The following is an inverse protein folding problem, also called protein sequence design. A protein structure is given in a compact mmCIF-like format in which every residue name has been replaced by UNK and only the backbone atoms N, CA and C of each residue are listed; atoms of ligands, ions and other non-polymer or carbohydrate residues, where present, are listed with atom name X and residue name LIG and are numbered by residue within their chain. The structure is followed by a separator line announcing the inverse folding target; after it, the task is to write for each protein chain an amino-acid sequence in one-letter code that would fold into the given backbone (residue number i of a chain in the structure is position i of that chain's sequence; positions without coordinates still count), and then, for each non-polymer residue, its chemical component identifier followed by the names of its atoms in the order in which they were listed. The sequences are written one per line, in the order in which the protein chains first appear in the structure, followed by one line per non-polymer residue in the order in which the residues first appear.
data_IF_958313561151
#
_entry.id   IF_958313561151
#
_cell.length_a   1.000
_cell.length_b   1.000
_cell.length_c   1.000
_cell.angle_alpha   90.00
_cell.angle_beta   90.00
_cell.angle_gamma   90.00
#
_symmetry.space_group_name_H-M   'P 1'
#
loop_
_entity.id
_entity.type
_entity.pdbx_description
1 polymer ?
#
# COMPACT_ATOMS: atom_id res chain seq x y z
N UNK A 1 11.56 -11.44 -2.41
CA UNK A 1 10.44 -11.68 -3.04
C UNK A 1 9.39 -12.21 -2.43
N UNK A 2 8.57 -11.90 -1.38
CA UNK A 2 7.78 -12.60 -1.42
C UNK A 2 6.16 -13.10 -2.35
N UNK A 3 6.57 -14.32 -2.58
CA UNK A 3 5.15 -14.67 -3.29
C UNK A 3 3.74 -14.77 -3.07
N UNK A 4 2.91 -14.85 -3.98
CA UNK A 4 2.01 -14.75 -3.94
C UNK A 4 1.56 -16.13 -2.02
N UNK A 5 1.93 -16.86 -2.49
CA UNK A 5 1.77 -17.92 -1.64
C UNK A 5 2.17 -17.44 0.03
N UNK A 6 2.81 -16.47 0.56
CA UNK A 6 2.89 -15.94 1.31
C UNK A 6 1.85 -15.15 2.08
N UNK A 7 0.72 -14.54 1.35
CA UNK A 7 -0.26 -13.70 1.74
C UNK A 7 -1.34 -15.02 2.68
N UNK A 8 -1.13 -15.87 1.87
CA UNK A 8 -2.37 -16.89 1.94
C UNK A 8 -1.97 -17.59 3.67
N UNK A 9 -0.44 -17.63 3.86
CA UNK A 9 0.16 -18.27 5.03
C UNK A 9 -0.23 -17.75 6.21
N UNK A 10 -0.31 -15.83 6.16
CA UNK A 10 -0.79 -15.32 6.60
C UNK A 10 -2.08 -15.00 7.26
N UNK A 11 -3.07 -15.13 6.15
CA UNK A 11 -4.26 -15.32 6.21
C UNK A 11 -4.97 -16.13 7.21
N UNK A 12 -4.23 -17.78 7.13
CA UNK A 12 -4.26 -18.76 7.49
C UNK A 12 -4.60 -17.93 9.56
N UNK A 13 -4.07 -17.22 9.76
CA UNK A 13 -4.13 -16.81 11.48
C UNK A 13 -5.14 -15.95 11.66
N UNK A 14 -6.01 -14.99 10.56
CA UNK A 14 -6.97 -14.00 10.86
C UNK A 14 -6.36 -13.20 11.33
N UNK A 15 -5.05 -12.26 10.77
CA UNK A 15 -4.81 -11.32 11.35
C UNK A 15 -5.50 -9.75 11.10
N UNK A 16 -5.16 -8.61 12.40
CA UNK A 16 -6.32 -7.37 12.41
C UNK A 16 -5.27 -6.60 11.55
N UNK A 17 -4.17 -6.52 11.54
CA UNK A 17 -3.22 -5.46 10.85
C UNK A 17 -2.22 -6.82 9.66
N UNK A 18 -2.20 -6.08 8.57
CA UNK A 18 -0.92 -7.29 7.50
C UNK A 18 -0.09 -5.84 7.04
N UNK A 19 1.33 -6.16 7.14
CA UNK A 19 2.34 -5.34 6.93
C UNK A 19 2.63 -5.93 5.37
N UNK A 20 2.70 -4.91 4.60
CA UNK A 20 3.17 -5.27 3.27
C UNK A 20 4.51 -4.29 2.68
N UNK A 21 5.93 -5.36 2.65
CA UNK A 21 6.46 -3.94 2.34
C UNK A 21 7.02 -4.42 0.45
N UNK A 22 6.91 -3.93 0.02
CA UNK A 22 7.16 -3.44 -1.77
C UNK A 22 6.18 -4.52 -2.24
N UNK A 23 4.56 -4.61 -1.72
CA UNK A 23 3.91 -5.77 -2.56
C UNK A 23 3.99 -6.40 -3.55
N UNK A 24 4.52 -5.35 -4.61
CA UNK A 24 4.53 -5.59 -6.13
C UNK A 24 5.55 -5.31 -6.72
N UNK A 25 7.00 -5.34 -6.42
CA UNK A 25 8.22 -5.63 -6.77
C UNK A 25 8.67 -7.10 -7.27
N UNK A 26 9.08 -6.73 -8.46
CA UNK A 26 9.31 -8.21 -9.16
C UNK A 26 8.16 -9.15 -9.70
N UNK A 27 6.98 -8.26 -9.76
CA UNK A 27 5.72 -8.82 -10.16
C UNK A 27 5.71 -7.83 -11.75
N UNK A 28 5.13 -8.96 -12.64
CA UNK A 28 4.71 -8.03 -14.23
C UNK A 28 3.37 -7.51 -13.62
N UNK A 29 3.22 -6.19 -14.78
CA UNK A 29 2.18 -5.19 -14.66
C UNK A 29 0.97 -5.98 -14.78
N UNK A 30 0.88 -7.05 -15.66
CA UNK A 30 -0.47 -7.68 -16.04
C UNK A 30 -0.84 -8.60 -14.27
N UNK A 31 -0.17 -8.93 -12.95
CA UNK A 31 -0.20 -9.61 -12.61
C UNK A 31 -0.33 -7.89 -10.99
N UNK A 32 0.18 -7.40 -10.89
CA UNK A 32 0.04 -6.39 -10.44
C UNK A 32 -1.47 -6.10 -10.26
N UNK A 33 -2.13 -5.99 -10.64
CA UNK A 33 -3.61 -5.63 -10.63
C UNK A 33 -4.08 -7.10 -9.76
N UNK A 34 -3.96 -7.93 -9.74
CA UNK A 34 -4.84 -8.99 -9.10
C UNK A 34 -4.01 -9.18 -7.64
N UNK A 35 -2.86 -8.40 -7.16
CA UNK A 35 -2.27 -8.36 -5.67
C UNK A 35 -3.27 -7.03 -4.94
N UNK A 36 -3.46 -5.75 -5.70
CA UNK A 36 -3.94 -5.11 -5.02
C UNK A 36 -5.72 -5.42 -5.17
N UNK A 37 -6.06 -5.79 -6.06
CA UNK A 37 -7.81 -7.23 -5.75
C UNK A 37 -7.04 -7.55 -4.41
N UNK A 38 -6.56 -8.61 -4.60
CA UNK A 38 -6.78 -9.67 -3.15
C UNK A 38 -6.62 -8.17 -1.88
N UNK A 39 -5.42 -7.31 -1.89
CA UNK A 39 -5.46 -5.99 -0.68
C UNK A 39 -6.75 -5.35 -0.37
N UNK A 40 -7.16 -5.49 -1.27
CA UNK A 40 -8.51 -4.17 -1.54
C UNK A 40 -9.53 -5.13 -1.06
N UNK A 41 -9.65 -6.71 -1.21
CA UNK A 41 -10.45 -7.39 -0.97
C UNK A 41 -10.54 -8.06 0.96
N UNK A 42 -9.37 -7.97 1.00
CA UNK A 42 -8.95 -7.73 2.62
C UNK A 42 -8.76 -6.89 3.45
N UNK A 43 -8.34 -5.68 3.20
CA UNK A 43 -9.23 -4.67 3.43
C UNK A 43 -10.77 -4.17 3.54
N UNK A 44 -11.69 -4.67 2.83
CA UNK A 44 -13.08 -5.08 3.20
C UNK A 44 -13.75 -5.94 3.79
N UNK A 45 -12.68 -7.14 4.18
CA UNK A 45 -12.75 -8.16 5.28
C UNK A 45 -12.47 -7.27 6.62
N UNK A 46 -12.23 -6.24 6.73
CA UNK A 46 -12.36 -5.49 8.12
C UNK A 46 -10.90 -5.50 8.52
N UNK A 47 -9.70 -6.32 7.65
CA UNK A 47 -8.81 -6.26 8.03
C UNK A 47 -7.78 -5.29 7.50
N UNK A 48 -6.73 -4.43 8.57
CA UNK A 48 -6.00 -3.00 8.62
C UNK A 48 -5.04 -3.76 7.45
N UNK A 49 -4.60 -2.98 6.62
CA UNK A 49 -3.51 -3.22 5.39
C UNK A 49 -2.72 -2.01 5.60
N UNK A 50 -1.09 -2.32 5.61
CA UNK A 50 -0.22 -0.70 6.37
C UNK A 50 0.59 -1.78 4.91
N UNK A 51 0.65 -0.46 3.90
CA UNK A 51 1.41 -1.03 2.57
C UNK A 51 3.08 -0.10 3.20
N UNK A 52 4.01 -0.34 2.29
CA UNK A 52 5.33 0.41 2.05
C UNK A 52 5.19 0.20 0.99
N UNK A 53 5.23 1.36 -0.03
CA UNK A 53 5.62 1.73 -1.34
C UNK A 53 6.70 2.70 -1.38
N UNK A 54 7.68 3.01 -2.59
CA UNK A 54 8.25 3.99 -3.02
C UNK A 54 7.75 4.73 -4.55
N UNK A 55 6.37 4.08 -5.07
CA UNK A 55 5.64 4.58 -6.40
C UNK A 55 4.80 5.29 -5.93
N UNK A 56 4.80 6.91 -6.31
CA UNK A 56 3.45 7.78 -5.63
C UNK A 56 2.15 7.20 -6.41
N UNK A 57 2.13 6.21 -7.48
CA UNK A 57 0.87 5.92 -8.19
C UNK A 57 0.30 5.17 -7.36
N UNK A 58 0.98 4.12 -7.00
CA UNK A 58 0.73 3.26 -6.03
C UNK A 58 -0.07 3.52 -4.83
N UNK A 59 0.60 4.49 -4.05
CA UNK A 59 0.63 4.59 -2.94
C UNK A 59 -1.22 5.58 -3.11
N UNK A 60 -1.23 6.55 -4.58
CA UNK A 60 -2.58 7.51 -4.50
C UNK A 60 -3.95 6.18 -4.78
N UNK A 61 -3.47 5.13 -6.06
CA UNK A 61 -4.77 4.69 -6.31
C UNK A 61 -5.20 3.45 -5.26
N UNK A 62 -4.60 3.12 -4.28
CA UNK A 62 -4.14 1.47 -3.70
C UNK A 62 -4.76 2.29 -1.93
N UNK A 63 -4.75 3.28 -1.97
CA UNK A 63 -4.60 3.42 -0.23
C UNK A 63 -6.06 4.51 0.17
N UNK A 64 -6.71 4.18 1.47
CA UNK A 64 -8.04 5.52 2.12
C UNK A 64 -6.57 6.33 2.45
N UNK A 65 -5.58 5.91 3.47
CA UNK A 65 -5.30 7.13 3.69
C UNK A 65 -3.33 7.30 3.45
N UNK A 66 -2.45 8.06 3.04
CA UNK A 66 -0.89 8.54 2.70
C UNK A 66 -0.67 8.53 3.83
N UNK A 67 0.69 8.46 4.12
CA UNK A 67 1.99 8.66 5.32
C UNK A 67 3.45 8.67 4.05
N UNK A 68 3.41 10.28 4.11
CA UNK A 68 4.82 10.85 4.07
C UNK A 68 6.16 10.49 5.01
N UNK A 69 6.96 9.39 5.12
CA UNK A 69 7.92 9.07 6.34
C UNK A 69 9.35 9.93 5.21
N UNK A 70 10.17 10.79 6.19
CA UNK A 70 11.27 11.30 5.69
C UNK A 70 12.06 11.19 7.01
N UNK A 71 13.23 10.57 6.95
CA UNK A 71 14.39 11.03 7.67
C UNK A 71 14.42 10.35 9.24
N UNK A 72 13.08 9.42 9.27
CA UNK A 72 12.33 8.28 10.49
C UNK A 72 11.57 9.24 10.41
N UNK A 73 10.73 10.53 10.30
CA UNK A 73 9.63 10.93 10.74
C UNK A 73 8.51 11.24 10.20
N UNK A 74 7.25 11.07 10.57
CA UNK A 74 5.99 11.30 9.50
C UNK A 74 6.32 12.93 9.22
N UNK A 75 5.83 13.16 8.30
CA UNK A 75 6.18 14.21 7.97
C UNK A 75 4.57 15.12 7.66
N UNK A 76 4.16 14.46 6.63
CA UNK A 76 2.58 14.62 6.22
C UNK A 76 1.56 13.46 6.24
N UNK A 77 0.41 13.80 6.00
CA UNK A 77 -0.60 12.84 5.96
C UNK A 77 -1.32 12.93 4.64
N UNK A 78 -1.84 12.22 3.89
CA UNK A 78 -3.27 13.25 2.82
C UNK A 78 -4.08 12.09 3.00
N UNK A 79 -5.29 12.29 2.41
CA UNK A 79 -6.56 11.31 2.19
C UNK A 79 -6.45 11.42 0.92
N UNK A 80 -6.88 10.81 -0.15
CA UNK A 80 -6.86 10.61 -1.58
C UNK A 80 -7.83 11.22 -2.18
N UNK A 81 -9.42 11.35 -1.30
CA UNK A 81 -10.84 12.07 -1.62
C UNK A 81 -10.68 13.20 -1.42
N UNK A 82 -9.46 14.56 -0.73
CA UNK A 82 -9.25 15.54 -0.21
C UNK A 82 -7.60 16.08 -0.71
N UNK A 83 -7.26 15.64 -1.38
CA UNK A 83 -5.79 15.71 -1.98
C UNK A 83 -5.47 15.52 -3.14
N UNK A 84 -4.41 15.68 -4.11
CA UNK A 84 -4.25 15.36 -5.07
C UNK A 84 -2.94 14.51 -4.86
N UNK A 85 -2.83 13.76 -6.33
CA UNK A 85 -1.52 13.20 -6.59
C UNK A 85 -0.49 13.63 -6.58
N UNK A 86 -0.37 15.37 -7.19
CA UNK A 86 0.42 16.56 -7.36
C UNK A 86 1.08 17.13 -6.04
N UNK A 87 -0.11 16.88 -4.83
CA UNK A 87 0.58 17.43 -3.41
C UNK A 87 1.40 16.67 -2.77
N UNK A 88 0.92 14.84 -3.08
CA UNK A 88 1.82 14.00 -2.60
C UNK A 88 3.48 14.09 -3.26
N UNK A 89 3.29 14.17 -4.36
CA UNK A 89 4.27 14.28 -5.43
C UNK A 89 5.29 15.72 -4.75
N UNK A 90 4.82 16.78 -4.76
CA UNK A 90 5.86 18.07 -4.14
C UNK A 90 6.52 18.01 -2.89
N UNK A 91 5.56 16.82 -1.90
CA UNK A 91 6.30 16.47 -0.69
C UNK A 91 7.57 15.41 -0.74
N UNK A 92 6.97 14.65 -1.11
CA UNK A 92 7.70 13.30 -1.89
C UNK A 92 9.60 13.73 -2.23
N UNK A 93 9.44 14.74 -3.40
CA UNK A 93 10.49 15.25 -4.49
C UNK A 93 10.75 16.10 -3.69
N UNK A 94 10.49 17.26 -2.85
CA UNK A 94 11.01 18.43 -2.26
C UNK A 94 11.91 18.09 -1.17
#
# INVERSE_FOLDING_TARGET
MPSAFSIAKWLAISPKLLLLDSPTVGVDIANKAGIYHIISDLAAHGIAVLMICDEIEEAWYQSHRILVMKQGELTHSFLPDSSTQQQIAEVVNG
#
